data_IF_777861026781
#
_entry.id   IF_777861026781
#
_cell.length_a   1.000
_cell.length_b   1.000
_cell.length_c   1.000
_cell.angle_alpha   90.00
_cell.angle_beta   90.00
_cell.angle_gamma   90.00
#
_symmetry.space_group_name_H-M   'P 1'
#
loop_
_entity.id
_entity.type
_entity.pdbx_description
1 polymer ?
#
# COMPACT_ATOMS: atom_id res chain seq x y z
N UNK A 1 50.89 -21.70 5.72
CA UNK A 1 49.46 -22.57 5.91
C UNK A 1 49.46 -21.40 6.97
N UNK A 2 48.34 -20.99 7.62
CA UNK A 2 46.83 -21.39 6.93
C UNK A 2 45.68 -19.96 7.41
N UNK A 3 45.79 -18.94 6.48
CA UNK A 3 44.61 -17.97 7.53
C UNK A 3 43.87 -17.35 6.59
N UNK A 4 43.31 -18.87 5.76
CA UNK A 4 41.89 -18.05 4.94
C UNK A 4 40.73 -17.78 6.69
N UNK A 5 39.96 -17.19 6.27
CA UNK A 5 38.98 -16.39 7.61
C UNK A 5 38.61 -15.02 8.07
N UNK A 6 37.55 -14.63 7.93
CA UNK A 6 36.42 -14.91 7.35
C UNK A 6 35.82 -13.29 7.68
N UNK A 7 35.32 -13.13 6.51
CA UNK A 7 35.02 -12.03 6.09
C UNK A 7 32.50 -12.21 6.59
N UNK A 8 32.44 -11.72 7.40
CA UNK A 8 31.49 -11.67 8.29
C UNK A 8 30.54 -9.97 7.86
N UNK A 9 30.18 -9.76 6.62
CA UNK A 9 29.12 -8.47 6.36
C UNK A 9 28.28 -9.02 7.09
N UNK A 10 27.93 -8.37 8.44
CA UNK A 10 27.17 -7.74 9.21
C UNK A 10 25.71 -7.52 8.47
N UNK A 11 24.50 -7.82 7.45
CA UNK A 11 23.38 -7.51 6.94
C UNK A 11 22.51 -7.43 7.94
N UNK A 12 21.98 -6.12 8.45
CA UNK A 12 21.34 -5.66 9.39
C UNK A 12 20.29 -5.41 8.47
N UNK A 13 19.47 -6.62 8.86
CA UNK A 13 17.81 -6.98 8.39
C UNK A 13 16.96 -6.45 9.55
N UNK A 14 16.99 -5.16 8.66
CA UNK A 14 15.71 -3.95 9.15
C UNK A 14 14.48 -4.76 8.91
N UNK A 15 14.07 -6.07 9.41
CA UNK A 15 12.56 -5.76 9.17
C UNK A 15 11.78 -4.38 9.30
N UNK A 16 11.05 -4.07 8.66
CA UNK A 16 10.40 -3.00 8.96
C UNK A 16 9.00 -3.66 8.61
N UNK A 17 8.62 -4.39 9.61
CA UNK A 17 7.40 -4.58 9.57
C UNK A 17 5.95 -3.83 9.78
N UNK A 18 5.77 -3.84 8.14
CA UNK A 18 4.93 -2.66 8.02
C UNK A 18 3.45 -3.57 8.05
N UNK A 19 2.13 -3.15 8.45
CA UNK A 19 1.41 -3.82 9.18
C UNK A 19 0.47 -4.89 7.99
N UNK A 20 0.70 -6.27 8.49
CA UNK A 20 0.31 -7.76 8.01
C UNK A 20 -0.92 -6.94 8.39
N UNK A 21 -1.98 -6.52 7.45
CA UNK A 21 -3.46 -6.35 7.64
C UNK A 21 -4.04 -7.59 7.51
N UNK A 22 -3.92 -8.69 8.07
CA UNK A 22 -4.77 -10.09 8.01
C UNK A 22 -6.22 -9.54 8.01
N UNK A 23 -6.50 -9.86 6.48
CA UNK A 23 -8.16 -9.38 6.14
C UNK A 23 -8.64 -10.19 6.92
N UNK A 24 -9.25 -10.31 8.15
CA UNK A 24 -10.30 -10.69 8.66
C UNK A 24 -11.63 -10.55 7.60
N UNK A 25 -12.23 -11.23 7.07
CA UNK A 25 -13.77 -11.01 6.66
C UNK A 25 -14.75 -11.18 7.58
N UNK A 26 -15.78 -10.02 7.73
CA UNK A 26 -17.38 -10.26 8.22
C UNK A 26 -17.56 -9.93 9.25
N UNK A 27 -18.10 -8.75 9.61
CA UNK A 27 -18.25 -8.63 10.97
C UNK A 27 -18.92 -6.90 11.35
N UNK A 28 -19.61 -6.53 10.85
CA UNK A 28 -20.63 -5.97 11.43
C UNK A 28 -20.10 -4.25 12.63
N UNK A 29 -19.47 -3.41 11.90
CA UNK A 29 -19.79 -1.78 11.72
C UNK A 29 -20.08 -1.11 10.29
N UNK A 30 -19.79 0.20 10.15
CA UNK A 30 -20.44 0.66 9.14
C UNK A 30 -18.60 1.12 8.73
N UNK A 31 -17.72 0.24 8.31
CA UNK A 31 -16.38 0.62 7.87
C UNK A 31 -16.59 0.92 6.02
N UNK A 32 -16.12 2.18 6.10
CA UNK A 32 -15.75 2.44 4.79
C UNK A 32 -14.97 0.96 3.90
N UNK A 33 -15.68 1.08 3.04
CA UNK A 33 -15.03 -0.39 1.77
C UNK A 33 -14.76 0.79 1.30
N UNK A 34 -13.28 1.06 1.02
CA UNK A 34 -12.57 1.95 -0.42
C UNK A 34 -12.58 0.87 -1.37
N UNK A 35 -12.42 0.17 -1.19
CA UNK A 35 -12.21 -0.98 -2.60
C UNK A 35 -12.81 -2.49 -2.60
N UNK A 36 -13.98 -2.11 -2.68
CA UNK A 36 -15.02 -3.46 -3.07
C UNK A 36 -14.60 -4.56 -3.71
N UNK A 37 -13.81 -3.94 -4.45
CA UNK A 37 -13.22 -5.17 -5.84
C UNK A 37 -12.32 -6.21 -4.57
N UNK A 38 -12.67 -7.48 -5.14
CA UNK A 38 -11.52 -8.42 -4.42
C UNK A 38 -10.57 -8.71 -5.15
N UNK A 39 -10.51 -8.27 -6.12
CA UNK A 39 -9.01 -8.38 -6.43
C UNK A 39 -7.87 -6.91 -6.75
N UNK A 40 -8.61 -6.02 -5.95
CA UNK A 40 -8.26 -4.86 -5.39
C UNK A 40 -8.29 -4.28 -4.14
N UNK A 41 -7.97 -5.23 -3.04
CA UNK A 41 -8.39 -4.89 -1.87
C UNK A 41 -7.53 -4.35 -1.26
N UNK A 42 -6.44 -3.49 -1.61
CA UNK A 42 -5.38 -2.97 -1.14
C UNK A 42 -5.95 -1.94 -1.02
N UNK A 43 -5.16 -1.05 -0.48
CA UNK A 43 -5.78 0.53 -0.15
C UNK A 43 -4.15 1.27 0.08
N UNK A 44 -3.87 1.98 -1.43
CA UNK A 44 -2.45 2.37 -1.46
C UNK A 44 -2.55 4.38 -2.06
N UNK A 45 -1.60 4.76 -1.41
CA UNK A 45 -1.50 6.23 -1.94
C UNK A 45 -0.39 6.18 -2.94
N UNK A 46 -0.62 6.55 -4.18
CA UNK A 46 0.16 6.40 -5.41
C UNK A 46 0.21 7.60 -5.99
N UNK A 47 1.68 8.04 -6.45
CA UNK A 47 1.84 9.25 -7.05
C UNK A 47 1.47 8.77 -8.93
N UNK A 48 1.21 9.74 -9.67
CA UNK A 48 0.70 9.51 -10.46
C UNK A 48 1.50 10.24 -11.38
N UNK A 49 2.19 9.05 -12.65
CA UNK A 49 3.16 9.72 -13.68
C UNK A 49 2.46 10.92 -14.09
N UNK A 50 3.53 11.97 -14.97
CA UNK A 50 2.97 12.99 -15.24
C UNK A 50 1.89 12.98 -16.41
N UNK A 51 1.41 12.04 -17.09
CA UNK A 51 0.90 11.82 -18.22
C UNK A 51 -0.67 11.20 -17.45
N UNK A 52 -0.43 11.08 -16.59
CA UNK A 52 -1.92 10.47 -15.50
C UNK A 52 -2.43 9.19 -15.69
N UNK A 53 -1.62 8.25 -16.03
CA UNK A 53 -1.72 7.03 -16.96
C UNK A 53 -1.45 5.88 -16.07
N UNK A 54 -0.32 6.14 -15.23
CA UNK A 54 0.20 4.94 -14.48
C UNK A 54 0.80 5.67 -12.92
N UNK A 55 -0.06 4.75 -12.32
CA UNK A 55 0.31 4.68 -10.31
C UNK A 55 1.79 4.16 -9.88
N UNK A 56 3.00 5.07 -9.93
CA UNK A 56 3.90 4.68 -9.32
C UNK A 56 4.06 5.00 -8.35
N UNK A 57 5.41 4.38 -7.49
CA UNK A 57 5.37 4.82 -5.91
C UNK A 57 4.60 4.59 -5.03
N UNK A 58 3.68 3.49 -4.83
CA UNK A 58 2.68 3.54 -4.32
C UNK A 58 2.98 3.25 -2.44
N UNK A 59 2.54 3.55 -1.88
CA UNK A 59 2.26 3.36 -0.48
C UNK A 59 1.15 3.00 0.13
N UNK A 60 1.19 1.99 1.13
CA UNK A 60 0.00 2.45 2.10
C UNK A 60 -0.52 3.78 3.00
N UNK A 61 -1.91 4.17 3.32
CA UNK A 61 -1.98 5.26 4.12
C UNK A 61 -1.54 5.22 5.27
N UNK A 62 -1.34 5.96 6.19
CA UNK A 62 -0.69 5.98 7.89
C UNK A 62 -1.64 5.37 8.55
N UNK A 63 -3.41 5.55 7.99
CA UNK A 63 -3.70 4.90 9.30
C UNK A 63 -4.99 4.45 8.16
N UNK A 64 -6.09 2.72 8.36
CA UNK A 64 -7.33 2.82 7.73
C UNK A 64 -7.93 3.73 7.58
N UNK A 65 -8.57 3.96 6.49
CA UNK A 65 -9.37 5.63 6.36
C UNK A 65 -10.63 5.08 6.52
N UNK A 66 -11.74 6.02 7.29
CA UNK A 66 -13.02 6.35 8.08
C UNK A 66 -13.94 6.47 6.27
N UNK A 67 -13.70 7.18 5.41
CA UNK A 67 -14.23 7.87 4.39
C UNK A 67 -13.36 7.61 3.15
N UNK A 68 -13.93 8.12 1.68
CA UNK A 68 -13.25 8.77 0.42
C UNK A 68 -12.44 9.85 1.13
N UNK A 69 -13.30 10.90 1.34
CA UNK A 69 -12.66 12.30 1.71
C UNK A 69 -11.52 11.77 2.41
N UNK A 70 -11.76 11.09 3.32
CA UNK A 70 -10.62 10.94 4.26
C UNK A 70 -9.18 10.45 3.71
N UNK A 71 -9.45 8.96 3.34
CA UNK A 71 -8.22 8.23 2.51
C UNK A 71 -7.86 9.34 1.23
N UNK A 72 -8.64 10.03 0.36
CA UNK A 72 -7.92 11.21 -0.43
C UNK A 72 -7.03 12.38 0.82
N UNK A 73 -7.27 12.83 1.69
CA UNK A 73 -6.86 13.62 2.74
C UNK A 73 -5.28 13.36 3.15
N UNK A 74 -5.78 11.70 3.48
CA UNK A 74 -4.51 11.04 3.99
C UNK A 74 -3.52 10.99 2.84
N UNK A 75 -3.79 10.44 1.56
CA UNK A 75 -2.59 10.34 0.49
C UNK A 75 -2.15 11.97 -0.06
N UNK A 76 -3.06 12.67 0.23
CA UNK A 76 -2.95 14.26 -0.71
C UNK A 76 -1.51 14.49 0.19
N UNK A 77 -1.70 15.01 1.54
CA UNK A 77 -0.85 14.98 3.07
C UNK A 77 0.53 14.89 2.27
N UNK A 78 0.86 13.18 1.53
CA UNK A 78 1.92 13.15 0.96
C UNK A 78 2.29 13.81 -0.87
N UNK A 79 0.83 14.74 -1.14
CA UNK A 79 1.67 14.73 -2.71
C UNK A 79 0.69 13.67 -3.50
N UNK A 80 0.19 12.53 -3.25
CA UNK A 80 -0.53 11.40 -3.46
C UNK A 80 -1.71 11.48 -3.78
N UNK A 81 -2.37 10.29 -4.80
CA UNK A 81 -3.52 10.40 -4.71
C UNK A 81 -3.87 8.65 -4.36
N UNK A 82 -5.06 8.59 -3.84
CA UNK A 82 -5.58 7.34 -3.36
C UNK A 82 -6.26 6.27 -4.53
N UNK A 83 -5.88 5.23 -4.03
CA UNK A 83 -5.98 3.94 -5.44
C UNK A 83 -6.28 2.68 -4.46
N UNK A 84 -7.09 1.86 -5.27
CA UNK A 84 -7.28 0.39 -4.99
C UNK A 84 -6.41 -0.11 -5.96
N UNK A 85 -5.45 -0.93 -5.21
CA UNK A 85 -4.30 -2.12 -6.10
C UNK A 85 -4.50 -3.24 -6.03
N UNK A 86 -3.95 -4.09 -6.69
CA UNK A 86 -3.59 -5.21 -6.61
C UNK A 86 -2.35 -5.30 -6.42
N UNK A 87 -1.48 -6.01 -5.45
CA UNK A 87 -0.83 -6.54 -4.86
C UNK A 87 -0.11 -8.05 -5.20
N UNK A 88 0.51 -8.05 -6.64
CA UNK A 88 1.42 -9.28 -6.60
C UNK A 88 1.71 -9.58 -5.09
N UNK A 89 2.43 -11.00 -5.52
CA UNK A 89 3.26 -11.72 -4.38
C UNK A 89 4.12 -11.31 -3.15
N UNK A 90 4.60 -10.05 -4.45
CA UNK A 90 5.82 -9.46 -4.27
C UNK A 90 5.40 -7.93 -3.43
N UNK A 91 4.35 -7.54 -3.02
CA UNK A 91 4.19 -6.20 -2.72
C UNK A 91 4.41 -4.92 -3.53
N UNK A 92 4.29 -5.11 -4.73
CA UNK A 92 4.10 -4.57 -5.65
C UNK A 92 3.17 -3.77 -6.42
N UNK A 93 2.57 -2.63 -5.83
CA UNK A 93 1.17 -2.38 -6.61
C UNK A 93 1.05 -2.27 -8.06
N UNK A 94 0.24 -3.31 -8.82
CA UNK A 94 0.10 -3.55 -10.34
C UNK A 94 -1.61 -3.01 -10.48
N UNK A 95 -1.89 -2.23 -11.72
CA UNK A 95 -3.37 -2.18 -11.62
C UNK A 95 -4.08 -1.99 -10.90
N UNK A 96 -3.48 -0.28 -10.55
CA UNK A 96 -4.69 0.47 -9.51
C UNK A 96 -6.39 0.91 -10.42
N UNK A 97 -7.10 1.35 -9.24
CA UNK A 97 -8.14 1.93 -9.84
C UNK A 97 -8.61 2.94 -8.79
N UNK A 98 -9.12 3.92 -8.93
CA UNK A 98 -9.88 5.05 -8.19
C UNK A 98 -10.74 4.62 -7.26
N UNK A 99 -10.77 4.44 -5.96
CA UNK A 99 -11.59 4.04 -4.49
C UNK A 99 -12.47 4.33 -4.65
N UNK A 100 -13.64 3.91 -4.43
CA UNK A 100 -15.26 4.29 -4.01
C UNK A 100 -15.65 4.84 -3.67
N UNK A 101 -16.57 5.97 -3.95
CA UNK A 101 -16.96 6.88 -3.44
C UNK A 101 -15.90 8.54 -3.64
N UNK A 102 -15.07 8.19 -3.72
CA UNK A 102 -13.78 9.48 -4.58
C UNK A 102 -14.64 10.55 -5.78
N UNK A 103 -15.25 11.97 -5.29
CA UNK A 103 -15.73 11.90 -6.89
C UNK A 103 -16.25 13.64 -6.05
#
# INVERSE_FOLDING_TARGET
MKSFAITTALFAAAAMAGPIEVRSDGGGTTAYDACPSELLSNLECCDIDVLGLLSINCSPPDSTPTSAQDFENQCAKRGQSAMCCVLPVLGQAVGCQTPAGSG
#
